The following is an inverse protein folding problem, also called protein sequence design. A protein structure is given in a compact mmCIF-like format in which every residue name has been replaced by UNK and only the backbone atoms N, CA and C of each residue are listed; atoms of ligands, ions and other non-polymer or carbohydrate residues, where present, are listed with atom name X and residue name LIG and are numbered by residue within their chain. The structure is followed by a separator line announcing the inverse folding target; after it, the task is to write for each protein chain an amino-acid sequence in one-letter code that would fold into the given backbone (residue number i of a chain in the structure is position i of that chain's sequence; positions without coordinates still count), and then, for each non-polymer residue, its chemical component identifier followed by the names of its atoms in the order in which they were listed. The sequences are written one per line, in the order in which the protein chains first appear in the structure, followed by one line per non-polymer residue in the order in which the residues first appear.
data_IF_935948725475
#
_entry.id   IF_935948725475
#
_cell.length_a   1.000
_cell.length_b   1.000
_cell.length_c   1.000
_cell.angle_alpha   90.00
_cell.angle_beta   90.00
_cell.angle_gamma   90.00
#
_symmetry.space_group_name_H-M   'P 1'
#
loop_
_entity.id
_entity.type
_entity.pdbx_description
1 polymer ?
#
# COMPACT_ATOMS: atom_id res chain seq x y z
N UNK A 1 -2.85 10.30 -21.38
CA UNK A 1 -2.08 11.53 -21.27
C UNK A 1 -1.07 11.54 -22.77
N UNK A 2 -0.69 10.02 -22.93
CA UNK A 2 0.02 9.74 -24.07
C UNK A 2 -0.29 10.17 -25.64
N UNK A 3 -1.83 9.40 -25.67
CA UNK A 3 -2.73 9.38 -27.02
C UNK A 3 -3.37 11.16 -27.04
N UNK A 4 -3.22 11.70 -26.26
CA UNK A 4 -3.78 13.17 -26.48
C UNK A 4 -2.54 14.16 -26.80
N UNK A 5 -1.54 13.88 -26.27
CA UNK A 5 -0.73 14.69 -25.90
C UNK A 5 -0.25 14.58 -28.27
N UNK A 6 -0.34 13.34 -28.58
CA UNK A 6 0.19 12.45 -30.10
C UNK A 6 -1.21 13.40 -31.50
N UNK A 7 -2.31 12.93 -30.77
CA UNK A 7 -3.55 14.29 -30.92
C UNK A 7 -3.23 15.17 -31.62
N UNK A 8 -2.49 15.95 -30.42
CA UNK A 8 -2.76 17.57 -30.33
C UNK A 8 -1.26 17.79 -31.48
N UNK A 9 -0.35 17.42 -31.84
CA UNK A 9 0.99 17.28 -32.07
C UNK A 9 0.00 16.83 -33.44
N UNK A 10 -0.19 16.23 -34.20
CA UNK A 10 -1.28 15.47 -35.19
C UNK A 10 -2.01 16.66 -35.70
N UNK A 11 -2.70 17.29 -35.24
CA UNK A 11 -3.98 18.37 -35.36
C UNK A 11 -3.01 19.75 -35.83
N UNK A 12 -2.27 19.93 -34.76
CA UNK A 12 -1.01 21.28 -35.13
C UNK A 12 -0.39 20.87 -36.79
N UNK A 13 0.25 19.57 -36.90
CA UNK A 13 0.42 19.27 -38.41
C UNK A 13 -0.97 19.57 -39.21
N UNK A 14 -2.01 19.19 -39.34
CA UNK A 14 -2.85 19.18 -39.54
C UNK A 14 -3.32 20.85 -40.40
N UNK A 15 -3.46 21.31 -39.33
CA UNK A 15 -3.36 23.41 -39.45
C UNK A 15 -2.54 23.69 -40.20
N UNK A 16 -1.23 23.28 -39.75
CA UNK A 16 -0.48 23.64 -40.17
C UNK A 16 0.13 23.74 -41.83
N UNK A 17 -0.44 22.21 -42.83
CA UNK A 17 -0.76 21.94 -43.86
C UNK A 17 -2.16 22.54 -44.13
N UNK A 18 -3.23 22.74 -43.83
CA UNK A 18 -3.96 23.56 -44.14
C UNK A 18 -3.77 25.03 -44.46
N UNK A 19 -2.97 25.58 -43.73
CA UNK A 19 -2.69 27.04 -43.64
C UNK A 19 -2.06 26.64 -45.01
N UNK A 20 -0.65 25.75 -45.43
CA UNK A 20 0.47 25.70 -46.76
C UNK A 20 -1.11 25.46 -48.10
N UNK A 21 -2.20 24.58 -47.75
CA UNK A 21 -2.88 24.41 -48.93
C UNK A 21 -3.95 25.76 -49.31
N UNK A 22 -4.03 26.97 -48.27
CA UNK A 22 -4.78 27.66 -48.29
C UNK A 22 -4.02 28.84 -49.19
N UNK A 23 -2.97 28.78 -48.63
CA UNK A 23 -1.68 29.74 -49.21
C UNK A 23 -1.31 29.36 -51.03
N UNK A 24 -1.43 28.00 -51.66
CA UNK A 24 -1.45 27.71 -52.49
C UNK A 24 -2.52 27.98 -53.54
N UNK A 25 -3.86 27.88 -52.91
CA UNK A 25 -4.96 28.30 -53.60
C UNK A 25 -5.52 29.44 -53.64
N UNK A 26 -4.54 30.92 -52.31
CA UNK A 26 -4.48 31.98 -52.97
C UNK A 26 -3.83 32.45 -54.11
N UNK A 27 -2.69 31.94 -54.08
CA UNK A 27 -1.91 32.33 -55.10
C UNK A 27 -1.80 32.01 -56.71
N UNK A 28 -3.01 30.48 -57.14
CA UNK A 28 -3.62 30.02 -58.25
C UNK A 28 -4.46 31.19 -58.05
N UNK A 29 -5.35 31.33 -57.48
CA UNK A 29 -6.72 32.36 -57.71
C UNK A 29 -5.76 34.17 -58.19
N UNK A 30 -5.04 34.58 -57.88
CA UNK A 30 -3.86 35.77 -57.84
C UNK A 30 -3.97 35.67 -59.37
N UNK A 31 -2.98 34.42 -59.40
CA UNK A 31 -1.71 34.17 -60.74
C UNK A 31 -3.09 33.91 -62.41
N UNK A 32 -4.47 33.33 -61.93
CA UNK A 32 -5.72 33.53 -62.64
C UNK A 32 -6.46 34.69 -63.37
N UNK A 33 -6.06 35.60 -62.18
CA UNK A 33 -6.61 37.18 -62.59
C UNK A 33 -8.22 37.05 -61.95
N UNK A 34 -8.69 36.24 -61.65
CA UNK A 34 -10.09 36.50 -60.15
C UNK A 34 -10.45 37.95 -59.81
N UNK A 35 -9.39 38.95 -60.00
CA UNK A 35 -9.51 40.22 -59.75
C UNK A 35 -9.49 41.22 -61.32
N UNK A 36 -10.87 41.34 -62.05
CA UNK A 36 -11.57 41.92 -62.69
C UNK A 36 -12.46 41.30 -64.08
N UNK A 37 -13.73 40.56 -63.29
CA UNK A 37 -14.73 40.09 -64.16
C UNK A 37 -15.54 41.05 -65.28
N UNK A 38 -14.74 42.69 -65.40
CA UNK A 38 -15.44 43.93 -66.12
C UNK A 38 -14.86 44.10 -67.15
N UNK A 39 -13.41 43.59 -67.89
CA UNK A 39 -12.98 43.74 -68.72
C UNK A 39 -12.57 42.71 -69.93
N UNK A 40 -12.63 41.32 -69.08
CA UNK A 40 -12.26 40.48 -70.29
C UNK A 40 -13.58 40.27 -71.26
N UNK A 41 -14.72 40.99 -71.14
CA UNK A 41 -16.11 40.97 -72.15
C UNK A 41 -15.83 41.80 -73.35
N UNK A 42 -14.35 43.07 -72.82
CA UNK A 42 -14.29 43.92 -73.89
C UNK A 42 -13.65 43.82 -75.11
N UNK A 43 -12.42 42.60 -74.57
CA UNK A 43 -11.18 42.67 -76.07
C UNK A 43 -11.13 41.36 -75.84
N UNK A 44 -10.87 40.11 -75.91
CA UNK A 44 -10.83 39.14 -76.57
C UNK A 44 -11.50 37.78 -76.12
N UNK A 45 -12.34 37.04 -76.61
CA UNK A 45 -11.83 35.65 -76.29
C UNK A 45 -13.96 34.98 -77.41
N UNK A 46 -13.80 34.06 -78.18
CA UNK A 46 -14.45 33.27 -78.64
C UNK A 46 -15.66 32.54 -77.57
N UNK A 47 -16.95 32.29 -77.20
CA UNK A 47 -17.32 31.73 -76.33
C UNK A 47 -16.91 30.54 -75.34
N UNK A 48 -16.35 29.89 -76.18
CA UNK A 48 -15.99 28.65 -75.58
C UNK A 48 -14.49 29.03 -74.46
N UNK A 49 -13.83 30.16 -74.60
CA UNK A 49 -12.59 30.86 -74.10
C UNK A 49 -13.18 31.33 -72.59
N UNK A 50 -14.73 31.97 -72.73
CA UNK A 50 -15.64 32.72 -71.29
C UNK A 50 -15.91 31.71 -70.54
N UNK A 51 -16.27 30.73 -71.18
CA UNK A 51 -17.04 29.70 -70.30
C UNK A 51 -15.96 28.89 -69.32
N UNK A 52 -14.94 28.63 -70.34
CA UNK A 52 -13.76 27.70 -69.49
C UNK A 52 -13.21 28.83 -68.32
N UNK A 53 -13.22 29.82 -68.35
CA UNK A 53 -12.49 30.86 -67.66
C UNK A 53 -13.90 30.92 -66.56
N UNK A 54 -14.67 30.90 -66.58
CA UNK A 54 -15.57 31.43 -65.41
C UNK A 54 -15.96 30.00 -64.73
N UNK A 55 -16.15 28.81 -65.18
CA UNK A 55 -15.63 27.54 -64.87
C UNK A 55 -14.30 27.51 -63.44
N UNK A 56 -13.08 27.80 -64.40
CA UNK A 56 -11.52 28.00 -63.77
C UNK A 56 -12.41 29.15 -62.86
N UNK A 57 -12.61 29.99 -62.85
CA UNK A 57 -13.05 31.22 -61.32
C UNK A 57 -13.51 30.69 -60.13
N UNK A 58 -14.88 29.59 -60.45
CA UNK A 58 -15.67 29.76 -60.08
C UNK A 58 -14.76 27.80 -59.35
N UNK A 59 -14.22 27.32 -59.84
CA UNK A 59 -13.58 26.50 -59.23
C UNK A 59 -12.51 26.78 -58.23
N UNK A 60 -11.53 28.01 -58.50
CA UNK A 60 -11.12 28.37 -57.49
C UNK A 60 -11.45 28.97 -56.49
N UNK A 61 -12.80 29.90 -56.91
CA UNK A 61 -13.05 30.47 -55.80
C UNK A 61 -13.91 28.77 -54.39
N UNK A 62 -14.49 27.95 -55.40
CA UNK A 62 -14.99 27.20 -54.07
C UNK A 62 -13.71 26.40 -53.53
N UNK A 63 -13.13 26.45 -54.17
CA UNK A 63 -11.15 25.75 -53.68
C UNK A 63 -11.17 26.59 -51.95
N UNK A 64 -11.11 27.63 -52.47
CA UNK A 64 -10.47 28.90 -51.67
C UNK A 64 -11.63 29.21 -50.39
N UNK A 65 -12.52 28.68 -50.40
CA UNK A 65 -13.50 28.42 -49.42
C UNK A 65 -13.79 27.29 -49.01
N UNK A 66 -13.39 26.49 -49.50
CA UNK A 66 -13.49 24.78 -48.62
C UNK A 66 -12.05 24.65 -48.16
N UNK A 67 -11.07 25.27 -48.40
CA UNK A 67 -9.81 25.26 -47.51
C UNK A 67 -9.88 26.55 -46.14
N UNK A 68 -10.47 27.15 -46.53
CA UNK A 68 -10.84 28.05 -45.40
C UNK A 68 -11.96 27.27 -44.51
N UNK A 69 -12.54 26.78 -44.36
CA UNK A 69 -13.62 26.13 -43.94
C UNK A 69 -12.56 24.54 -43.34
N UNK A 70 -11.94 24.32 -43.81
CA UNK A 70 -10.66 23.55 -43.45
C UNK A 70 -10.12 23.47 -42.20
N UNK A 71 -9.34 25.00 -42.47
CA UNK A 71 -8.44 24.88 -41.46
C UNK A 71 -9.42 25.73 -40.09
N UNK A 72 -10.31 26.70 -40.61
CA UNK A 72 -11.31 27.00 -39.29
C UNK A 72 -11.75 25.67 -38.43
N UNK A 73 -11.70 24.37 -39.05
CA UNK A 73 -12.56 23.33 -38.60
C UNK A 73 -10.87 22.73 -38.38
N UNK A 74 -10.21 22.76 -38.23
CA UNK A 74 -8.97 22.38 -37.86
C UNK A 74 -8.58 23.16 -36.41
N UNK A 75 -8.61 23.84 -36.35
CA UNK A 75 -7.89 24.84 -35.61
C UNK A 75 -9.07 25.35 -34.41
N UNK A 76 -10.09 24.89 -34.39
CA UNK A 76 -11.49 24.33 -33.31
C UNK A 76 -11.43 23.33 -32.35
N UNK A 77 -10.91 22.41 -33.62
CA UNK A 77 -10.52 20.70 -33.12
C UNK A 77 -9.31 20.91 -32.15
N UNK A 78 -7.94 21.49 -32.82
CA UNK A 78 -6.95 22.28 -31.30
C UNK A 78 -7.13 22.34 -30.94
N UNK A 79 -7.90 23.58 -30.47
CA UNK A 79 -8.21 24.56 -29.44
C UNK A 79 -9.22 23.71 -28.21
N UNK A 80 -9.77 22.56 -28.90
CA UNK A 80 -10.93 21.82 -28.29
C UNK A 80 -10.16 20.53 -27.72
N UNK A 81 -9.38 20.01 -28.06
CA UNK A 81 -7.85 19.66 -27.65
C UNK A 81 -7.50 19.84 -26.56
N UNK A 82 -6.55 21.19 -26.64
CA UNK A 82 -5.63 21.68 -25.99
C UNK A 82 -6.87 21.84 -24.73
N UNK A 83 -7.87 22.71 -24.77
CA UNK A 83 -8.70 23.07 -23.66
C UNK A 83 -9.03 21.37 -22.83
N UNK A 84 -9.23 20.47 -23.40
CA UNK A 84 -9.60 18.99 -22.79
C UNK A 84 -8.23 18.83 -22.26
N UNK A 85 -6.81 18.93 -22.35
CA UNK A 85 -5.50 18.54 -21.88
C UNK A 85 -5.74 19.22 -20.83
N UNK A 86 -5.61 20.53 -20.67
CA UNK A 86 -5.93 21.17 -19.65
C UNK A 86 -6.92 21.30 -18.51
N UNK A 87 -8.07 21.06 -19.06
CA UNK A 87 -8.99 20.71 -17.62
C UNK A 87 -8.58 19.22 -17.21
N UNK A 88 -7.87 17.88 -18.21
CA UNK A 88 -7.41 16.90 -17.26
C UNK A 88 -6.44 16.89 -16.85
N UNK A 89 -5.51 17.55 -16.67
CA UNK A 89 -4.61 17.64 -15.62
C UNK A 89 -4.66 18.52 -14.12
N UNK A 90 -5.55 19.91 -14.50
CA UNK A 90 -6.20 20.87 -13.61
C UNK A 90 -7.09 19.30 -12.55
N UNK A 91 -7.35 18.32 -13.05
CA UNK A 91 -8.17 17.28 -12.35
C UNK A 91 -7.66 16.25 -11.94
N UNK A 92 -6.37 16.18 -12.52
CA UNK A 92 -5.50 15.53 -12.21
C UNK A 92 -4.34 15.83 -10.71
N UNK A 93 -4.27 17.24 -11.05
CA UNK A 93 -3.70 17.58 -9.72
C UNK A 93 -4.85 17.71 -7.96
N UNK A 94 -5.99 18.08 -8.41
CA UNK A 94 -7.12 18.27 -8.03
C UNK A 94 -7.08 17.17 -7.04
N UNK A 95 -6.97 15.48 -8.14
CA UNK A 95 -7.20 14.28 -7.41
C UNK A 95 -5.96 14.31 -6.43
N UNK A 96 -4.32 14.65 -6.86
CA UNK A 96 -3.62 14.32 -6.43
C UNK A 96 -3.46 14.88 -4.82
N UNK A 97 -3.93 16.39 -4.87
CA UNK A 97 -4.14 17.16 -3.51
C UNK A 97 -4.71 16.92 -2.22
N UNK A 98 -6.37 15.58 -3.26
CA UNK A 98 -7.19 15.55 -2.42
C UNK A 98 -6.32 13.91 -1.46
N UNK A 99 -6.25 13.03 -2.64
CA UNK A 99 -5.12 11.81 -1.83
C UNK A 99 -4.08 12.29 -1.06
N UNK A 100 -3.44 12.88 -0.81
CA UNK A 100 -2.69 13.52 -0.17
C UNK A 100 -3.21 14.16 1.08
N UNK A 101 -4.49 14.92 1.24
CA UNK A 101 -5.33 15.30 2.41
C UNK A 101 -5.68 14.10 2.74
N UNK A 102 -6.62 12.94 2.09
CA UNK A 102 -7.03 11.92 2.90
C UNK A 102 -5.77 10.93 3.32
N UNK A 103 -4.83 10.99 3.16
CA UNK A 103 -3.55 10.23 3.55
C UNK A 103 -2.96 11.09 4.69
N UNK A 104 -2.76 12.08 5.20
CA UNK A 104 -2.32 12.99 6.27
C UNK A 104 -3.69 12.70 7.43
N UNK A 105 -4.39 12.79 6.38
CA UNK A 105 -6.10 12.49 7.64
C UNK A 105 -6.25 10.81 8.20
N UNK A 106 -5.94 10.17 7.01
CA UNK A 106 -5.84 8.84 7.69
C UNK A 106 -4.31 8.52 8.10
N UNK A 107 -3.43 8.95 8.40
CA UNK A 107 -2.34 9.12 9.10
C UNK A 107 -2.31 9.51 10.57
N UNK A 108 -3.52 10.73 10.82
CA UNK A 108 -3.69 11.42 12.17
C UNK A 108 -4.08 10.70 12.84
N UNK A 109 -5.69 9.99 12.16
CA UNK A 109 -6.40 9.23 12.84
C UNK A 109 -5.51 7.88 13.66
N UNK A 110 -4.63 6.68 12.74
CA UNK A 110 -3.72 5.81 12.68
C UNK A 110 -3.05 6.69 14.23
N UNK A 111 -2.56 7.37 14.21
CA UNK A 111 -1.88 8.08 15.40
C UNK A 111 -2.40 8.46 16.51
N UNK A 112 -3.40 8.51 16.55
CA UNK A 112 -4.47 8.97 18.25
C UNK A 112 -4.77 7.41 17.93
N UNK A 113 -5.17 6.67 17.53
CA UNK A 113 -5.95 5.27 17.77
C UNK A 113 -4.41 4.32 18.21
N UNK A 114 -3.26 4.30 17.99
CA UNK A 114 -1.92 4.15 18.58
C UNK A 114 -1.86 4.92 19.82
N UNK A 115 -2.07 6.12 19.86
CA UNK A 115 -1.80 6.66 21.11
C UNK A 115 -2.84 5.96 22.63
N UNK A 116 -4.39 5.84 21.95
CA UNK A 116 -5.38 5.51 22.71
C UNK A 116 -5.12 4.12 23.04
N UNK A 117 -4.67 3.33 22.22
CA UNK A 117 -4.29 1.49 22.94
C UNK A 117 -2.89 1.58 23.67
N UNK A 118 -1.79 2.60 23.48
CA UNK A 118 -0.43 2.93 24.67
C UNK A 118 -1.55 3.28 25.69
N UNK A 119 -2.49 4.37 25.97
CA UNK A 119 -3.24 4.81 26.99
C UNK A 119 -4.12 3.29 27.87
N UNK A 120 -4.73 3.16 26.74
CA UNK A 120 -5.30 1.82 27.50
C UNK A 120 -4.42 0.65 28.07
N UNK A 121 -3.89 0.14 27.31
CA UNK A 121 -2.48 -0.81 28.26
C UNK A 121 -1.85 -0.30 28.88
N UNK A 122 -1.74 1.10 29.33
CA UNK A 122 -1.12 1.70 30.73
C UNK A 122 -1.92 1.46 31.66
N UNK A 123 -3.56 1.73 31.55
CA UNK A 123 -4.51 1.67 31.98
C UNK A 123 -4.44 -0.01 32.91
N UNK A 124 -4.50 -0.71 31.83
CA UNK A 124 -4.93 -2.43 32.29
C UNK A 124 -3.78 -2.87 32.70
N UNK A 125 -2.81 -2.35 32.69
CA UNK A 125 -1.21 -2.63 33.45
C UNK A 125 -1.15 -2.01 34.50
N UNK A 126 -2.22 -0.78 34.84
CA UNK A 126 -2.26 -0.25 35.79
C UNK A 126 -2.96 -0.65 36.99
N UNK A 127 -4.95 -1.48 36.41
CA UNK A 127 -5.85 -2.16 37.05
C UNK A 127 -5.00 -3.93 37.36
N UNK A 128 -4.31 -4.33 36.17
CA UNK A 128 -3.54 -5.85 36.76
C UNK A 128 -2.50 -5.27 37.87
N UNK A 129 -2.04 -4.43 38.27
CA UNK A 129 -1.06 -4.38 38.93
C UNK A 129 -2.07 -3.89 40.67
N UNK A 130 -2.62 -3.10 40.59
CA UNK A 130 -4.04 -3.06 41.60
C UNK A 130 -4.29 -4.42 42.13
N UNK A 131 -4.91 -5.20 40.99
CA UNK A 131 -5.34 -6.43 41.20
C UNK A 131 -4.44 -7.62 41.65
N UNK A 132 -3.00 -7.22 41.16
CA UNK A 132 -1.83 -8.39 41.73
C UNK A 132 -1.80 -7.57 43.29
N UNK A 133 -1.51 -6.41 43.73
CA UNK A 133 -1.05 -6.02 44.71
C UNK A 133 -2.31 -6.68 45.68
N UNK A 134 -3.70 -6.48 44.92
CA UNK A 134 -4.32 -6.90 46.51
C UNK A 134 -5.26 -8.53 46.46
N UNK A 135 -4.34 -9.35 45.51
CA UNK A 135 -4.37 -10.80 45.88
C UNK A 135 -3.57 -10.62 46.41
N UNK A 136 -2.23 -10.31 46.40
CA UNK A 136 -0.99 -10.16 47.13
C UNK A 136 -1.45 -10.13 48.27
N UNK A 137 -2.17 -9.04 48.73
CA UNK A 137 -2.80 -8.49 50.10
C UNK A 137 -3.48 -9.64 50.73
N UNK A 138 -4.31 -10.21 49.97
CA UNK A 138 -5.27 -11.15 50.14
C UNK A 138 -4.80 -12.90 50.13
N UNK A 139 -3.74 -12.73 49.63
CA UNK A 139 -2.54 -13.95 49.56
C UNK A 139 -1.20 -14.34 50.47
N UNK A 140 -0.85 -13.34 51.07
CA UNK A 140 -0.29 -13.33 52.45
C UNK A 140 -0.45 -13.99 53.44
N UNK A 141 -2.08 -14.11 53.33
CA UNK A 141 -2.73 -15.60 54.13
C UNK A 141 -3.35 -16.32 52.86
N UNK A 142 -2.47 -17.35 52.70
CA UNK A 142 -2.84 -18.74 51.67
C UNK A 142 -2.41 -18.59 50.60
N UNK A 143 -1.00 -19.55 50.18
CA UNK A 143 -0.65 -20.17 49.19
C UNK A 143 0.06 -19.73 47.82
N UNK A 144 1.30 -20.08 47.67
CA UNK A 144 2.16 -19.47 47.03
C UNK A 144 1.69 -20.27 45.24
N UNK A 145 1.68 -20.21 44.37
CA UNK A 145 1.45 -20.50 42.87
C UNK A 145 2.83 -22.05 43.16
N UNK A 146 2.75 -23.41 43.49
CA UNK A 146 2.57 -24.73 42.75
C UNK A 146 3.90 -24.66 41.74
N UNK A 147 5.14 -24.62 41.85
CA UNK A 147 5.92 -25.11 40.63
C UNK A 147 6.78 -23.97 39.87
N UNK A 148 6.63 -22.55 40.68
CA UNK A 148 8.14 -22.14 39.50
C UNK A 148 7.41 -21.05 38.42
N UNK A 149 6.15 -20.97 38.02
CA UNK A 149 5.96 -20.67 36.67
C UNK A 149 5.76 -18.74 36.38
N UNK A 150 5.60 -18.34 38.08
CA UNK A 150 5.82 -16.85 37.86
C UNK A 150 7.25 -16.16 37.59
N UNK A 151 8.00 -17.16 38.17
CA UNK A 151 9.56 -17.31 38.28
C UNK A 151 9.79 -17.40 36.49
N UNK A 152 9.40 -18.28 35.76
CA UNK A 152 9.85 -18.82 34.42
C UNK A 152 9.21 -17.82 33.57
N UNK A 153 7.61 -16.88 33.97
CA UNK A 153 7.37 -15.98 33.30
C UNK A 153 8.07 -14.56 33.20
N UNK A 154 8.32 -14.08 34.33
CA UNK A 154 8.85 -12.84 34.71
C UNK A 154 10.62 -12.99 34.05
N UNK A 155 11.25 -14.32 34.11
CA UNK A 155 12.64 -14.35 33.17
C UNK A 155 12.35 -14.20 31.75
N UNK A 156 11.52 -14.58 31.03
CA UNK A 156 11.19 -14.51 29.84
C UNK A 156 10.51 -13.32 29.48
N UNK A 157 10.15 -12.65 30.22
CA UNK A 157 9.89 -11.19 29.82
C UNK A 157 11.16 -10.04 30.08
N UNK A 158 11.74 -10.68 30.83
CA UNK A 158 12.88 -10.02 31.10
C UNK A 158 13.73 -10.09 29.47
N UNK A 159 13.68 -10.65 28.58
CA UNK A 159 14.49 -10.88 27.06
C UNK A 159 13.58 -10.37 26.50
N UNK A 160 12.60 -9.95 26.32
CA UNK A 160 11.85 -8.88 25.22
C UNK A 160 13.07 -8.18 24.53
N UNK A 161 12.69 -8.14 23.28
CA UNK A 161 13.46 -7.52 21.83
C UNK A 161 14.86 -8.09 21.96
N UNK A 162 15.11 -9.47 22.89
CA UNK A 162 16.59 -9.53 22.43
C UNK A 162 16.20 -10.62 21.01
N UNK A 163 17.44 -10.63 20.06
CA UNK A 163 17.07 -11.63 18.68
C UNK A 163 16.72 -12.80 18.84
N UNK A 164 16.16 -13.21 18.27
CA UNK A 164 15.99 -14.53 17.38
C UNK A 164 17.30 -15.20 16.76
N UNK A 165 18.02 -16.17 17.53
CA UNK A 165 19.13 -16.93 16.77
C UNK A 165 18.94 -18.39 17.15
N UNK A 166 18.82 -19.04 15.96
CA UNK A 166 19.24 -20.81 16.24
C UNK A 166 19.85 -21.25 16.62
N UNK A 167 19.44 -21.98 17.80
CA UNK A 167 20.57 -22.59 18.84
C UNK A 167 20.88 -21.96 19.93
N UNK A 168 20.51 -20.77 19.93
CA UNK A 168 20.85 -19.95 20.95
C UNK A 168 20.32 -19.85 22.51
N UNK A 169 20.59 -19.89 23.58
CA UNK A 169 20.52 -19.60 24.96
C UNK A 169 21.07 -18.47 25.52
N UNK A 170 21.15 -17.20 25.08
CA UNK A 170 22.01 -16.33 25.11
C UNK A 170 21.39 -15.01 26.05
N UNK A 171 21.29 -14.86 27.03
CA UNK A 171 20.90 -13.78 27.54
C UNK A 171 20.92 -12.58 27.50
N UNK A 172 20.18 -11.59 27.09
CA UNK A 172 20.56 -10.00 26.20
C UNK A 172 21.13 -10.21 25.16
N UNK A 173 21.33 -11.49 24.01
CA UNK A 173 22.06 -11.44 23.09
C UNK A 173 21.77 -12.72 21.74
N UNK A 174 20.77 -13.36 22.25
CA UNK A 174 19.54 -14.17 21.22
C UNK A 174 19.20 -15.79 21.68
N UNK A 175 18.31 -16.19 21.50
CA UNK A 175 17.59 -17.19 21.79
C UNK A 175 16.42 -17.71 20.34
N UNK A 176 16.68 -19.08 20.32
CA UNK A 176 15.34 -19.59 20.02
C UNK A 176 14.50 -19.67 20.93
N UNK A 177 13.05 -20.42 20.41
CA UNK A 177 12.04 -20.68 20.58
C UNK A 177 11.87 -21.35 22.02
N UNK A 178 12.60 -22.61 21.66
CA UNK A 178 13.03 -23.65 23.14
C UNK A 178 14.00 -23.28 23.86
N UNK A 179 15.29 -22.37 23.19
CA UNK A 179 16.10 -21.88 24.12
C UNK A 179 16.20 -21.00 25.15
N UNK A 180 15.13 -19.85 24.99
CA UNK A 180 14.09 -18.78 25.63
C UNK A 180 13.43 -19.53 26.76
N UNK A 181 12.68 -20.68 26.29
CA UNK A 181 11.48 -21.10 27.76
C UNK A 181 12.49 -22.17 28.15
N UNK A 182 13.67 -22.75 27.85
CA UNK A 182 14.69 -23.55 28.52
C UNK A 182 15.05 -23.14 29.84
N UNK A 183 15.57 -21.61 28.56
CA UNK A 183 16.62 -20.54 30.07
C UNK A 183 15.56 -20.41 31.40
N UNK A 184 14.39 -19.93 30.75
CA UNK A 184 13.14 -18.78 31.79
C UNK A 184 12.94 -20.35 32.66
N UNK A 185 12.96 -21.11 32.61
CA UNK A 185 12.51 -22.40 33.37
C UNK A 185 13.21 -22.66 34.29
N UNK A 186 14.38 -22.41 34.30
CA UNK A 186 15.73 -22.79 34.78
C UNK A 186 16.20 -21.50 35.64
N UNK A 187 15.88 -20.15 35.61
CA UNK A 187 15.30 -19.68 36.50
C UNK A 187 14.52 -19.11 37.54
N UNK A 188 13.68 -20.40 37.01
CA UNK A 188 12.90 -21.26 38.07
C UNK A 188 13.34 -21.80 38.85
N UNK A 189 14.29 -22.53 38.70
CA UNK A 189 14.60 -24.18 39.61
C UNK A 189 14.35 -25.29 38.59
N UNK A 190 13.83 -25.46 37.54
CA UNK A 190 12.92 -26.48 36.22
C UNK A 190 13.91 -26.66 35.71
N UNK A 191 15.16 -28.19 35.18
CA UNK A 191 15.35 -28.08 34.01
C UNK A 191 14.06 -28.79 33.12
N UNK A 192 14.27 -28.27 31.73
CA UNK A 192 13.56 -29.07 30.68
C UNK A 192 14.63 -29.21 29.45
N UNK A 193 14.09 -30.03 28.63
CA UNK A 193 15.04 -30.42 27.37
C UNK A 193 15.61 -29.57 27.06
N UNK A 194 16.05 -29.61 25.67
CA UNK A 194 17.03 -28.56 24.72
C UNK A 194 15.71 -28.04 23.60
N UNK A 195 15.13 -29.08 23.36
CA UNK A 195 13.70 -28.95 21.93
C UNK A 195 13.08 -28.91 22.43
N UNK A 196 11.67 -28.44 21.32
CA UNK A 196 10.51 -28.19 21.48
C UNK A 196 9.92 -29.24 21.76
N UNK A 197 10.08 -30.28 21.02
CA UNK A 197 9.67 -31.52 20.62
C UNK A 197 9.86 -32.46 22.37
N UNK A 198 10.75 -31.81 22.68
CA UNK A 198 11.52 -32.41 23.74
C UNK A 198 10.67 -32.16 24.97
N UNK A 199 10.66 -30.71 25.02
CA UNK A 199 10.10 -30.09 26.17
C UNK A 199 8.51 -31.07 25.88
N UNK A 200 7.55 -30.93 24.96
CA UNK A 200 6.50 -31.27 24.43
C UNK A 200 6.61 -32.80 25.30
N UNK A 201 7.14 -33.80 25.63
CA UNK A 201 7.06 -35.33 25.98
C UNK A 201 7.52 -35.18 27.23
N UNK A 202 8.35 -34.41 27.30
CA UNK A 202 8.58 -34.24 29.06
C UNK A 202 7.56 -33.64 30.06
N UNK A 203 6.47 -32.68 29.53
CA UNK A 203 5.86 -32.41 30.71
C UNK A 203 4.57 -32.58 30.33
N UNK A 204 3.86 -33.17 31.28
CA UNK A 204 2.55 -33.42 31.92
C UNK A 204 1.44 -32.50 31.03
N UNK A 205 0.84 -32.76 30.45
CA UNK A 205 -0.12 -31.91 29.18
C UNK A 205 -1.56 -31.25 30.21
N UNK A 206 -1.58 -29.54 29.76
CA UNK A 206 -2.47 -29.50 30.54
C UNK A 206 -3.49 -28.98 29.31
N UNK A 207 -5.34 -28.96 29.94
CA UNK A 207 -6.20 -28.55 28.78
C UNK A 207 -5.92 -26.99 28.65
N UNK A 208 -5.89 -26.62 27.72
CA UNK A 208 -6.40 -24.98 27.33
C UNK A 208 -6.81 -24.20 27.85
N UNK A 209 -8.09 -24.33 28.57
CA UNK A 209 -8.63 -24.15 29.52
C UNK A 209 -8.41 -24.04 31.01
N UNK A 210 -7.41 -24.48 31.36
CA UNK A 210 -6.76 -24.55 32.48
C UNK A 210 -5.28 -23.88 32.49
N UNK A 211 -5.02 -23.42 31.73
CA UNK A 211 -3.54 -22.70 31.21
C UNK A 211 -3.39 -22.08 32.41
N UNK A 212 -1.86 -22.11 33.05
CA UNK A 212 -1.65 -20.86 34.15
C UNK A 212 -0.48 -20.20 33.72
N UNK A 213 -0.27 -18.95 34.20
CA UNK A 213 1.39 -18.40 33.74
C UNK A 213 2.42 -19.31 34.42
N UNK A 214 3.45 -19.19 32.89
CA UNK A 214 4.31 -20.62 32.90
C UNK A 214 4.11 -21.17 32.13
N UNK A 215 3.12 -22.16 32.02
CA UNK A 215 2.72 -23.55 31.36
C UNK A 215 3.26 -22.80 29.56
N UNK A 216 3.64 -24.41 29.65
CA UNK A 216 4.23 -24.16 27.67
C UNK A 216 3.61 -24.35 26.68
N UNK A 217 3.36 -23.93 25.46
CA UNK A 217 2.44 -24.03 24.31
C UNK A 217 3.30 -24.59 23.25
N UNK A 218 2.56 -25.55 22.45
CA UNK A 218 3.15 -26.16 21.57
C UNK A 218 2.79 -25.78 20.26
N UNK A 219 3.23 -25.76 19.38
CA UNK A 219 2.92 -25.82 17.77
C UNK A 219 3.70 -26.70 16.48
N UNK A 220 3.21 -27.10 15.78
CA UNK A 220 3.65 -28.45 15.04
C UNK A 220 2.78 -28.69 14.05
N UNK A 221 3.40 -30.32 13.62
CA UNK A 221 2.81 -30.62 12.57
C UNK A 221 2.89 -32.42 12.54
N UNK A 222 2.51 -33.46 12.20
CA UNK A 222 2.40 -34.61 12.17
C UNK A 222 2.82 -35.46 13.23
N UNK A 223 2.64 -34.48 14.18
CA UNK A 223 2.75 -35.18 16.11
C UNK A 223 4.36 -34.80 16.48
N UNK A 224 4.93 -33.95 15.64
CA UNK A 224 6.16 -32.99 16.28
C UNK A 224 6.04 -32.03 16.15
N UNK A 225 6.44 -31.49 17.78
CA UNK A 225 6.46 -30.03 18.09
C UNK A 225 7.82 -29.11 17.59
N UNK A 226 7.22 -28.28 16.74
CA UNK A 226 8.15 -27.21 16.12
C UNK A 226 8.74 -26.05 17.13
N UNK A 227 7.54 -25.51 17.50
CA UNK A 227 7.64 -24.33 18.41
C UNK A 227 7.23 -24.59 19.29
N UNK A 228 7.45 -23.47 20.64
CA UNK A 228 7.35 -23.28 21.91
C UNK A 228 7.36 -22.33 22.42
N UNK A 229 6.48 -21.70 23.42
CA UNK A 229 6.47 -20.62 24.10
C UNK A 229 5.88 -20.76 24.85
N UNK A 230 6.13 -19.78 26.34
CA UNK A 230 5.30 -19.77 27.94
C UNK A 230 4.32 -18.71 27.85
N UNK A 231 3.34 -19.26 28.37
CA UNK A 231 1.77 -18.71 28.74
C UNK A 231 2.08 -17.66 29.78
N UNK A 232 1.41 -16.50 29.58
CA UNK A 232 1.79 -15.06 29.91
C UNK A 232 0.69 -14.46 30.70
N UNK A 233 -0.46 -15.16 30.32
CA UNK A 233 -2.13 -15.42 30.92
C UNK A 233 -2.67 -14.50 29.87
N UNK A 234 -4.40 -14.41 29.92
CA UNK A 234 -5.04 -13.73 28.78
C UNK A 234 -5.12 -14.29 27.60
N UNK A 235 -4.46 -15.35 27.00
CA UNK A 235 -3.98 -16.14 25.94
C UNK A 235 -3.25 -15.49 24.81
N UNK A 236 -2.32 -15.05 25.83
CA UNK A 236 -0.49 -14.41 25.32
C UNK A 236 0.15 -15.61 25.53
N UNK A 237 1.47 -15.01 24.74
CA UNK A 237 2.52 -15.79 24.89
C UNK A 237 3.36 -15.12 24.42
N UNK A 238 4.79 -15.51 25.32
CA UNK A 238 6.24 -14.60 25.56
C UNK A 238 6.89 -16.30 24.51
N UNK A 239 7.22 -15.90 23.70
CA UNK A 239 8.77 -16.38 22.54
C UNK A 239 9.58 -15.98 21.90
N UNK A 240 10.26 -16.63 21.39
CA UNK A 240 11.32 -16.21 20.40
C UNK A 240 11.09 -16.66 18.78
N UNK A 241 10.27 -15.88 18.06
CA UNK A 241 9.26 -16.59 17.18
C UNK A 241 10.48 -17.45 15.68
N UNK A 242 11.10 -16.43 14.93
CA UNK A 242 11.74 -16.81 13.60
C UNK A 242 12.63 -15.72 13.61
N UNK A 243 13.98 -16.40 13.01
CA UNK A 243 15.01 -15.33 12.28
C UNK A 243 14.75 -13.95 11.63
N UNK A 244 15.20 -12.63 12.30
CA UNK A 244 14.38 -11.36 11.79
C UNK A 244 13.28 -10.85 12.53
N UNK A 245 13.35 -11.31 13.97
CA UNK A 245 12.54 -10.59 14.75
C UNK A 245 13.01 -11.47 16.29
N UNK A 246 12.38 -10.49 17.18
CA UNK A 246 12.77 -10.52 18.25
C UNK A 246 12.09 -11.71 19.55
N UNK A 247 12.34 -11.33 20.79
CA UNK A 247 11.42 -12.11 21.52
C UNK A 247 10.15 -11.24 22.12
N UNK A 248 9.10 -11.66 21.86
CA UNK A 248 7.98 -10.87 22.44
C UNK A 248 6.89 -11.43 22.64
N UNK A 249 5.98 -10.51 23.12
CA UNK A 249 4.68 -11.18 23.74
C UNK A 249 3.72 -10.96 22.66
N UNK A 250 3.20 -12.50 22.19
CA UNK A 250 1.54 -11.68 21.42
C UNK A 250 0.85 -12.98 21.35
N UNK A 251 -0.67 -12.75 20.73
CA UNK A 251 -1.47 -13.87 21.34
C UNK A 251 -1.12 -15.17 20.50
N UNK A 252 -1.75 -16.24 20.85
CA UNK A 252 -1.78 -17.74 20.78
C UNK A 252 -2.38 -17.64 19.63
N UNK A 253 -1.82 -18.17 18.65
CA UNK A 253 -2.03 -18.68 16.79
C UNK A 253 -2.71 -19.76 16.70
N UNK A 254 -3.78 -19.98 16.24
CA UNK A 254 -4.55 -21.04 15.84
C UNK A 254 -4.03 -22.03 15.02
N UNK A 255 -3.08 -21.57 14.44
CA UNK A 255 -2.95 -22.53 12.72
C UNK A 255 -1.70 -23.78 13.82
N UNK A 256 -1.62 -24.99 13.73
CA UNK A 256 -1.05 -25.96 14.01
C UNK A 256 -0.26 -25.90 15.89
N UNK A 257 -1.80 -25.32 16.12
CA UNK A 257 -1.48 -25.62 17.68
C UNK A 257 -1.64 -26.95 18.60
N UNK A 258 -0.87 -27.47 19.07
CA UNK A 258 -0.62 -28.60 19.53
C UNK A 258 -1.26 -28.97 20.90
N UNK A 259 -1.23 -28.31 21.78
CA UNK A 259 -1.43 -28.07 22.81
C UNK A 259 -0.91 -27.34 23.58
N UNK A 260 -0.37 -27.60 25.30
CA UNK A 260 -0.23 -27.45 26.37
C UNK A 260 0.68 -28.00 27.11
N UNK A 261 1.23 -27.84 27.94
CA UNK A 261 1.81 -28.77 29.45
C UNK A 261 2.74 -27.86 30.40
N UNK A 262 2.91 -28.90 31.58
CA UNK A 262 3.23 -27.81 33.11
C UNK A 262 4.70 -28.72 33.32
N UNK A 263 5.92 -27.64 33.25
CA UNK A 263 7.02 -28.57 34.05
C UNK A 263 6.52 -28.30 35.61
#
# INVERSE_FOLDING_TARGET
MNQVRASITQDQAQVSADQANLRTQALQSYETGASDSGLGGVFGATGEQAAVTSEYTQLAANGVTSAIDALQAAEAKLNTEEAQLQASDAQAQAALSQAAAARNAASATAASEQGTLHSLNSQIAGLVAQQNARASRMTFGNLAPSGGGGAAVQAAESQIGVPYQWGAEDPGHGFDCSGLTQWSWRQAGVSIPRTADAQMQAVPQVPLSAMEPGDLVFWGSGGYAQHVAIYVGNGDVVDAPSSGQDVQIQPIWPNGLMGAGRP
#
